data_IF_060409939975
#
_entry.id   IF_060409939975
#
_cell.length_a   1.000
_cell.length_b   1.000
_cell.length_c   1.000
_cell.angle_alpha   90.00
_cell.angle_beta   90.00
_cell.angle_gamma   90.00
#
_symmetry.space_group_name_H-M   'P 1'
#
loop_
_entity.id
_entity.type
_entity.pdbx_description
1 polymer ?
#
# COMPACT_ATOMS: atom_id res chain seq x y z
N UNK A 1 11.76 37.00 -0.24
CA UNK A 1 11.25 36.52 1.32
C UNK A 1 11.27 34.89 1.57
N UNK A 2 11.07 35.02 3.18
CA UNK A 2 11.26 33.40 3.50
C UNK A 2 10.25 32.69 3.60
N UNK A 3 10.55 31.85 3.26
CA UNK A 3 9.54 30.10 3.44
C UNK A 3 10.24 29.74 4.56
N UNK A 4 10.80 30.16 5.61
CA UNK A 4 11.47 29.18 6.79
C UNK A 4 10.62 29.15 7.87
N UNK A 5 9.25 27.44 8.14
CA UNK A 5 8.60 27.45 8.95
C UNK A 5 7.65 26.25 8.59
N UNK A 6 7.79 24.90 8.12
CA UNK A 6 6.71 24.01 7.65
C UNK A 6 7.72 22.67 7.86
N UNK A 7 8.35 22.75 8.90
CA UNK A 7 8.79 21.21 9.16
C UNK A 7 8.77 21.03 10.56
N UNK A 8 7.27 20.37 10.39
CA UNK A 8 6.56 20.27 12.26
C UNK A 8 7.91 19.73 13.30
N UNK A 9 8.01 19.89 14.35
CA UNK A 9 8.70 19.95 14.98
C UNK A 9 8.43 18.59 15.27
N UNK A 10 10.00 17.26 15.28
CA UNK A 10 9.24 15.51 15.82
C UNK A 10 8.89 15.85 16.71
N UNK A 11 7.58 15.11 16.76
CA UNK A 11 7.00 14.73 18.28
C UNK A 11 7.68 13.61 18.82
N UNK A 12 8.90 14.15 19.91
CA UNK A 12 9.25 13.38 20.51
C UNK A 12 8.54 12.35 21.63
N UNK A 13 7.73 11.00 20.85
CA UNK A 13 7.32 10.50 22.16
C UNK A 13 8.33 10.28 23.58
N UNK A 14 7.63 11.37 24.55
CA UNK A 14 8.04 11.00 25.76
C UNK A 14 7.77 9.91 26.25
N UNK A 15 8.50 8.78 26.69
CA UNK A 15 8.65 7.90 27.65
C UNK A 15 7.56 7.13 27.33
N UNK A 16 7.73 5.69 26.73
CA UNK A 16 6.62 4.49 26.72
C UNK A 16 5.38 4.25 26.69
N UNK A 17 5.19 5.53 26.29
CA UNK A 17 3.29 5.30 25.59
C UNK A 17 3.55 3.83 24.36
N UNK A 18 3.09 3.09 24.09
CA UNK A 18 2.67 2.25 23.12
C UNK A 18 2.01 2.72 22.08
N UNK A 19 2.26 2.84 20.59
CA UNK A 19 1.21 2.87 19.46
C UNK A 19 -0.12 1.91 19.70
N UNK A 20 -0.93 2.53 19.57
CA UNK A 20 -2.68 2.41 19.90
C UNK A 20 -2.72 1.82 17.84
N UNK A 21 -3.35 0.92 17.60
CA UNK A 21 -4.19 0.27 16.62
C UNK A 21 -5.86 -0.54 17.03
N UNK A 22 -6.76 0.02 16.84
CA UNK A 22 -8.08 -0.46 16.82
C UNK A 22 -8.25 -1.34 15.49
N UNK A 23 -8.80 -2.72 15.77
CA UNK A 23 -8.98 -3.49 14.87
C UNK A 23 -10.61 -3.79 15.56
N UNK A 24 -11.21 -4.00 14.24
CA UNK A 24 -12.75 -4.07 14.73
C UNK A 24 -13.57 -4.58 13.81
N UNK A 25 -14.42 -5.73 13.68
CA UNK A 25 -15.24 -6.68 12.42
C UNK A 25 -16.12 -5.60 12.01
N UNK A 26 -16.14 -5.88 10.98
CA UNK A 26 -17.44 -5.44 9.75
C UNK A 26 -17.18 -6.46 8.62
N UNK A 27 -18.50 -7.02 9.22
CA UNK A 27 -18.56 -8.58 7.88
C UNK A 27 -18.60 -8.12 6.37
N UNK A 28 -18.95 -6.69 5.92
CA UNK A 28 -18.85 -6.59 4.67
C UNK A 28 -19.16 -5.15 4.86
N UNK A 29 -19.49 -4.37 3.21
CA UNK A 29 -19.78 -3.17 2.67
C UNK A 29 -20.78 -2.32 3.18
N UNK A 30 -21.65 -3.16 3.89
CA UNK A 30 -23.84 -2.58 4.46
C UNK A 30 -23.07 -1.20 5.35
N UNK A 31 -23.78 -0.39 4.86
CA UNK A 31 -23.56 1.25 5.36
C UNK A 31 -24.13 0.91 6.84
N UNK A 32 -24.91 0.13 7.54
CA UNK A 32 -25.77 0.03 8.83
C UNK A 32 -24.72 -0.72 9.39
N UNK A 33 -23.80 -1.52 8.83
CA UNK A 33 -22.68 -2.17 9.82
C UNK A 33 -21.13 -1.46 9.80
N UNK A 34 -21.04 -0.64 8.80
CA UNK A 34 -19.75 0.28 8.69
C UNK A 34 -19.99 1.54 9.57
N UNK A 35 -20.78 2.10 9.43
CA UNK A 35 -21.00 3.06 10.46
C UNK A 35 -20.48 3.08 12.34
N UNK A 36 -21.77 2.06 12.86
CA UNK A 36 -21.06 1.64 14.06
C UNK A 36 -19.82 1.12 14.13
N UNK A 37 -19.19 0.15 13.36
CA UNK A 37 -17.74 -0.27 13.39
C UNK A 37 -16.64 0.69 13.07
N UNK A 38 -16.88 2.03 12.43
CA UNK A 38 -16.23 3.04 12.65
C UNK A 38 -15.95 3.77 14.10
N UNK A 39 -17.20 3.90 14.30
CA UNK A 39 -17.33 4.71 15.58
C UNK A 39 -16.65 4.30 16.86
N UNK A 40 -16.97 2.95 16.72
CA UNK A 40 -16.12 1.68 17.53
C UNK A 40 -14.82 1.54 17.75
N UNK A 41 -13.95 1.65 16.06
CA UNK A 41 -12.65 1.97 16.12
C UNK A 41 -12.05 3.63 16.59
N UNK A 42 -13.00 4.86 16.56
CA UNK A 42 -12.09 5.78 16.77
C UNK A 42 -12.97 6.31 17.99
N UNK A 43 -13.75 6.00 18.68
CA UNK A 43 -13.86 5.74 20.48
C UNK A 43 -12.48 5.07 20.69
N UNK A 44 -12.38 3.90 20.17
CA UNK A 44 -11.43 2.85 20.97
C UNK A 44 -10.00 3.46 21.20
N UNK A 45 -9.61 4.31 20.18
CA UNK A 45 -8.15 5.48 19.88
C UNK A 45 -8.59 6.53 20.90
N UNK A 46 -9.81 7.10 21.38
CA UNK A 46 -10.09 8.13 22.26
C UNK A 46 -10.88 9.29 21.42
N UNK A 47 -11.39 9.36 20.40
CA UNK A 47 -12.24 10.32 20.05
C UNK A 47 -11.49 10.57 18.61
N UNK A 48 -12.35 10.92 17.31
CA UNK A 48 -11.81 11.15 15.98
C UNK A 48 -11.83 12.68 16.17
N UNK A 49 -12.10 13.48 16.94
CA UNK A 49 -11.64 14.70 17.52
C UNK A 49 -10.36 15.09 17.36
N UNK A 50 -9.83 14.08 18.13
CA UNK A 50 -8.45 14.06 18.76
C UNK A 50 -7.47 13.85 17.93
N UNK A 51 -8.05 13.51 16.11
CA UNK A 51 -7.37 13.80 15.34
C UNK A 51 -7.38 15.06 14.31
N UNK A 52 -8.89 15.13 13.85
CA UNK A 52 -9.20 15.99 12.86
C UNK A 52 -9.71 17.14 13.64
N UNK A 53 -8.91 18.44 13.67
CA UNK A 53 -9.16 19.70 14.09
C UNK A 53 -10.49 20.22 13.64
N UNK A 54 -11.70 20.84 14.35
CA UNK A 54 -13.03 21.11 13.61
C UNK A 54 -12.68 21.98 13.09
N UNK A 55 -13.15 22.15 11.45
CA UNK A 55 -12.76 23.44 10.63
C UNK A 55 -11.04 22.94 9.72
N UNK A 56 -10.93 21.93 10.07
CA UNK A 56 -9.66 21.93 9.13
C UNK A 56 -9.81 21.26 7.88
N UNK A 57 -8.53 21.49 7.04
CA UNK A 57 -8.35 21.17 5.74
C UNK A 57 -7.87 19.62 6.08
N UNK A 58 -8.88 18.59 5.36
CA UNK A 58 -8.74 17.12 5.48
C UNK A 58 -8.49 16.79 3.99
N UNK A 59 -6.70 16.21 3.66
CA UNK A 59 -6.73 15.20 2.66
C UNK A 59 -6.78 14.24 2.91
N UNK A 60 -7.85 13.40 1.92
CA UNK A 60 -8.07 11.98 2.34
C UNK A 60 -7.32 11.22 0.96
N UNK A 61 -6.73 10.37 1.77
CA UNK A 61 -5.60 9.44 0.63
C UNK A 61 -6.42 8.20 0.00
N UNK A 62 -7.05 7.85 -0.68
CA UNK A 62 -7.58 6.48 -0.95
C UNK A 62 -6.42 6.12 -1.93
N UNK A 63 -6.97 4.78 -1.86
CA UNK A 63 -5.72 3.53 -3.08
C UNK A 63 -6.33 3.12 -3.90
N UNK A 64 -6.33 4.09 -5.15
CA UNK A 64 -6.69 3.51 -6.39
C UNK A 64 -5.06 3.27 -7.19
N UNK A 65 -5.67 2.35 -8.06
CA UNK A 65 -4.25 1.07 -9.10
C UNK A 65 -5.31 1.63 -10.65
N UNK A 66 -4.49 1.75 -11.54
CA UNK A 66 -4.34 1.63 -12.99
C UNK A 66 -4.22 -0.40 -12.99
N UNK A 67 -5.32 -0.65 -14.41
CA UNK A 67 -6.42 -0.27 -14.97
C UNK A 67 -7.72 0.50 -14.03
N UNK A 68 -8.15 0.82 -14.44
CA UNK A 68 -9.49 1.38 -13.53
C UNK A 68 -10.40 0.03 -13.50
N UNK A 69 -10.34 -0.05 -12.08
CA UNK A 69 -11.47 -1.66 -11.40
C UNK A 69 -12.01 -1.21 -10.71
N UNK A 70 -13.19 -2.26 -10.48
CA UNK A 70 -14.28 -2.12 -10.08
C UNK A 70 -13.98 -2.75 -8.22
N UNK A 71 -15.24 -2.28 -7.58
CA UNK A 71 -14.72 -2.56 -5.84
C UNK A 71 -14.15 -3.52 -5.49
N UNK A 72 -15.41 -4.92 -6.26
CA UNK A 72 -15.41 -6.13 -5.70
C UNK A 72 -14.28 -7.03 -6.07
N UNK A 73 -13.39 -6.49 -6.73
CA UNK A 73 -12.00 -6.51 -7.38
C UNK A 73 -10.93 -6.74 -6.09
N UNK A 74 -11.20 -6.26 -4.86
CA UNK A 74 -10.56 -5.64 -4.00
C UNK A 74 -8.85 -4.99 -4.26
N UNK A 75 -8.93 -4.78 -5.08
CA UNK A 75 -7.72 -3.73 -6.12
C UNK A 75 -7.69 -2.26 -5.10
N UNK A 76 -8.79 -1.62 -4.99
CA UNK A 76 -8.87 -0.20 -4.96
C UNK A 76 -9.61 -0.46 -2.82
N UNK A 77 -9.34 0.99 -2.14
CA UNK A 77 -10.49 1.00 -1.22
C UNK A 77 -11.37 1.03 -1.77
N UNK A 78 -12.46 0.03 -1.01
CA UNK A 78 -14.13 0.59 -1.23
C UNK A 78 -14.57 1.53 -1.15
N UNK A 79 -15.72 2.08 -2.31
CA UNK A 79 -15.92 3.27 -1.97
C UNK A 79 -17.09 3.83 -1.03
N UNK A 80 -17.97 2.43 -1.00
CA UNK A 80 -18.72 2.46 0.77
C UNK A 80 -18.02 2.51 1.41
N UNK A 81 -16.93 1.85 2.26
CA UNK A 81 -15.80 2.27 2.65
C UNK A 81 -15.32 3.59 3.29
N UNK A 82 -14.80 4.06 1.83
CA UNK A 82 -14.62 5.56 1.97
C UNK A 82 -15.96 6.41 1.87
N UNK A 83 -16.80 6.41 1.60
CA UNK A 83 -17.83 7.23 1.75
C UNK A 83 -18.20 7.30 3.39
N UNK A 84 -18.14 5.86 3.76
CA UNK A 84 -18.88 5.86 5.46
C UNK A 84 -17.66 6.70 6.52
N UNK A 85 -16.42 6.19 6.23
CA UNK A 85 -15.29 7.15 6.99
C UNK A 85 -15.49 9.05 6.70
N UNK A 86 -15.54 9.19 5.32
CA UNK A 86 -15.66 10.45 5.19
C UNK A 86 -17.20 10.88 5.81
N UNK A 87 -18.17 10.54 5.95
CA UNK A 87 -19.58 10.92 6.52
C UNK A 87 -19.29 11.04 8.37
N UNK A 88 -17.94 10.88 8.19
CA UNK A 88 -17.50 10.69 9.90
C UNK A 88 -17.00 12.00 10.21
N UNK A 89 -16.02 12.37 8.52
CA UNK A 89 -15.23 13.30 9.08
C UNK A 89 -15.85 14.74 8.33
N UNK A 90 -16.94 14.28 7.67
CA UNK A 90 -17.91 15.67 7.44
C UNK A 90 -18.40 16.45 8.46
N UNK A 91 -18.77 15.84 9.98
CA UNK A 91 -19.71 15.91 11.12
C UNK A 91 -18.32 17.30 11.63
N UNK A 92 -17.07 16.87 11.24
CA UNK A 92 -15.99 17.71 11.97
C UNK A 92 -15.62 19.07 11.01
N UNK A 93 -15.46 19.42 9.66
CA UNK A 93 -15.17 20.03 8.94
C UNK A 93 -15.75 19.51 7.01
N UNK A 94 -15.82 20.89 6.48
CA UNK A 94 -16.18 20.71 5.36
C UNK A 94 -15.66 20.98 4.19
N UNK A 95 -14.15 21.15 4.71
CA UNK A 95 -13.06 21.16 3.62
C UNK A 95 -12.21 19.97 3.94
N UNK A 96 -13.22 19.21 2.69
CA UNK A 96 -12.42 17.34 2.42
C UNK A 96 -11.73 17.48 1.28
N UNK A 97 -10.75 17.07 0.38
CA UNK A 97 -10.43 16.96 -0.56
C UNK A 97 -9.94 15.09 -1.26
N UNK A 98 -10.31 14.57 -1.27
CA UNK A 98 -10.17 13.25 -1.95
C UNK A 98 -9.83 12.95 -3.33
N UNK A 99 -8.25 12.17 -2.55
CA UNK A 99 -7.67 11.85 -3.96
C UNK A 99 -6.90 10.87 -4.22
N UNK A 100 -6.45 10.48 -5.41
CA UNK A 100 -4.88 9.83 -5.79
C UNK A 100 -4.36 10.45 -7.66
N UNK A 101 -3.62 10.25 -7.70
CA UNK A 101 -2.84 10.29 -9.04
C UNK A 101 -3.63 9.16 -10.08
N UNK A 102 -4.40 9.23 -10.72
CA UNK A 102 -5.22 8.31 -11.55
C UNK A 102 -4.34 8.83 -12.91
N UNK A 103 -3.81 7.55 -13.93
CA UNK A 103 -3.71 8.19 -15.44
C UNK A 103 -5.20 8.41 -16.02
N UNK A 104 -5.69 7.18 -15.89
CA UNK A 104 -6.96 7.53 -16.41
C UNK A 104 -8.52 8.46 -15.37
N UNK A 105 -8.57 9.33 -15.34
CA UNK A 105 -9.88 10.24 -14.92
C UNK A 105 -11.28 9.03 -14.27
N UNK A 106 -11.23 8.14 -15.87
CA UNK A 106 -12.38 6.96 -15.63
C UNK A 106 -12.23 5.96 -14.42
N UNK A 107 -11.08 6.02 -13.74
CA UNK A 107 -10.87 4.81 -12.81
C UNK A 107 -11.32 5.39 -11.67
N UNK A 108 -11.85 6.64 -11.33
CA UNK A 108 -12.73 7.49 -10.40
C UNK A 108 -14.36 7.25 -10.86
N UNK A 109 -14.92 7.15 -11.83
CA UNK A 109 -16.24 6.41 -12.35
C UNK A 109 -16.40 4.88 -11.97
N UNK A 110 -14.84 4.31 -12.58
CA UNK A 110 -15.23 2.91 -12.47
C UNK A 110 -15.38 2.27 -10.85
N UNK A 111 -14.41 3.07 -10.02
CA UNK A 111 -14.51 3.13 -9.01
C UNK A 111 -15.61 3.29 -8.17
N UNK A 112 -16.36 4.00 -8.56
CA UNK A 112 -17.20 4.82 -7.85
C UNK A 112 -16.93 5.81 -6.92
N UNK A 113 -16.20 6.74 -7.53
CA UNK A 113 -15.79 7.61 -6.06
C UNK A 113 -16.51 8.84 -6.61
N UNK A 114 -16.51 9.11 -7.96
CA UNK A 114 -17.55 10.28 -8.44
C UNK A 114 -18.68 10.52 -8.13
N UNK A 115 -20.09 9.85 -7.96
CA UNK A 115 -21.10 9.62 -7.51
C UNK A 115 -21.18 9.87 -5.93
N UNK A 116 -20.28 8.84 -5.52
CA UNK A 116 -19.95 8.74 -3.75
C UNK A 116 -19.43 10.17 -3.57
N UNK A 117 -18.39 11.16 -4.10
CA UNK A 117 -17.67 12.39 -3.55
C UNK A 117 -19.37 13.64 -3.66
N UNK A 118 -19.83 13.38 -4.86
CA UNK A 118 -21.53 13.87 -5.14
C UNK A 118 -22.21 13.93 -3.68
N UNK A 119 -22.79 12.74 -3.92
CA UNK A 119 -23.66 12.97 -2.83
C UNK A 119 -23.11 13.24 -1.28
N UNK A 120 -21.73 13.29 -0.71
CA UNK A 120 -21.00 13.97 0.62
C UNK A 120 -20.93 14.98 -0.20
N UNK A 121 -20.99 16.04 -0.81
CA UNK A 121 -20.75 17.33 -1.47
C UNK A 121 -19.29 17.52 -1.11
N UNK A 122 -18.48 16.24 -1.18
CA UNK A 122 -16.94 16.62 -1.02
C UNK A 122 -16.17 16.58 -2.10
N UNK A 123 -15.14 17.20 -2.47
CA UNK A 123 -14.42 17.62 -3.49
C UNK A 123 -13.41 16.15 -3.80
N UNK A 124 -13.53 15.41 -5.36
CA UNK A 124 -12.68 14.77 -5.49
C UNK A 124 -11.83 14.95 -6.48
N UNK A 125 -10.68 14.79 -6.27
CA UNK A 125 -9.53 15.85 -6.72
C UNK A 125 -8.56 14.55 -7.24
N UNK A 126 -8.23 13.98 -8.73
CA UNK A 126 -6.83 14.06 -9.69
C UNK A 126 -6.13 15.33 -9.09
N UNK A 127 -4.56 14.60 -8.32
CA UNK A 127 -3.83 15.50 -8.10
C UNK A 127 -2.97 15.74 -9.03
N UNK A 128 -2.92 14.95 -10.06
CA UNK A 128 -2.50 16.13 -11.11
C UNK A 128 -3.02 17.76 -12.05
N UNK A 129 -4.20 17.69 -11.40
CA UNK A 129 -5.02 19.10 -12.07
C UNK A 129 -4.49 19.90 -10.12
N UNK A 130 -4.32 19.63 -9.22
CA UNK A 130 -3.50 20.99 -8.59
C UNK A 130 -1.99 20.59 -8.93
N UNK A 131 -1.88 19.71 -9.18
CA UNK A 131 -0.20 19.61 -9.90
C UNK A 131 0.48 18.99 -8.67
N UNK A 132 2.02 19.04 -9.23
CA UNK A 132 2.82 18.60 -8.14
C UNK A 132 3.98 20.14 -8.14
N UNK A 133 4.90 19.51 -6.42
CA UNK A 133 5.93 20.68 -6.03
C UNK A 133 7.06 19.79 -5.73
N UNK A 134 8.55 19.79 -6.28
CA UNK A 134 9.32 19.38 -5.83
C UNK A 134 9.94 19.36 -4.25
N UNK A 135 10.21 18.28 -3.46
CA UNK A 135 10.27 18.72 -1.89
C UNK A 135 11.70 17.89 -1.68
N UNK A 136 12.78 18.46 -1.21
CA UNK A 136 14.04 17.89 -0.72
C UNK A 136 13.69 17.11 0.60
N UNK A 137 14.38 16.06 0.36
CA UNK A 137 14.45 14.91 1.74
C UNK A 137 15.93 14.54 2.03
N UNK A 138 15.79 14.34 3.53
CA UNK A 138 16.92 14.46 4.07
C UNK A 138 17.35 13.30 4.43
N UNK A 139 18.40 12.50 3.75
CA UNK A 139 18.53 11.18 4.42
C UNK A 139 17.42 10.27 3.22
N UNK A 140 17.46 9.15 3.43
CA UNK A 140 17.19 8.05 2.26
C UNK A 140 17.70 7.82 0.90
N UNK A 141 17.40 7.55 -0.03
CA UNK A 141 17.65 6.85 -1.25
C UNK A 141 17.58 8.17 -2.02
N UNK A 142 16.35 8.46 -2.10
CA UNK A 142 15.54 10.01 -3.13
C UNK A 142 16.53 11.11 -2.08
N UNK A 143 16.72 11.88 -3.02
CA UNK A 143 17.38 13.76 -2.82
C UNK A 143 15.79 14.52 -2.95
N UNK A 144 15.44 14.49 -3.56
CA UNK A 144 14.24 15.30 -3.63
C UNK A 144 13.23 14.34 -4.69
N UNK A 145 12.18 14.61 -4.52
CA UNK A 145 11.16 14.28 -5.15
C UNK A 145 9.57 15.12 -5.02
N UNK A 146 9.28 14.90 -6.57
CA UNK A 146 8.12 16.15 -6.90
C UNK A 146 6.64 14.89 -6.29
N UNK A 147 5.81 15.91 -5.52
CA UNK A 147 4.60 15.56 -4.50
C UNK A 147 3.59 16.10 -4.49
N UNK A 148 2.41 15.68 -4.72
CA UNK A 148 0.93 16.26 -5.15
C UNK A 148 1.33 17.78 -4.03
N UNK A 149 0.56 18.96 -4.61
CA UNK A 149 0.51 20.20 -4.07
C UNK A 149 -0.63 19.56 -2.71
N UNK A 150 -1.96 19.24 -3.08
CA UNK A 150 -2.64 18.81 -2.29
C UNK A 150 -2.52 18.02 -0.90
N UNK A 151 -1.21 17.30 -0.57
CA UNK A 151 -0.73 16.65 0.34
C UNK A 151 -0.35 18.10 1.14
N UNK A 152 0.18 18.82 0.89
CA UNK A 152 1.58 19.82 1.29
C UNK A 152 0.52 20.78 1.85
N UNK A 153 -0.62 21.08 1.46
CA UNK A 153 -1.90 22.49 1.48
C UNK A 153 -2.87 21.56 2.82
N UNK A 154 -2.44 20.41 2.82
CA UNK A 154 -3.59 20.07 4.01
C UNK A 154 -3.30 19.89 5.53
N UNK A 155 -4.19 20.37 6.32
CA UNK A 155 -3.62 20.41 7.57
C UNK A 155 -3.91 19.02 8.11
N UNK A 156 -4.21 18.24 8.09
CA UNK A 156 -4.64 16.75 8.17
C UNK A 156 -4.43 16.05 6.94
N UNK A 157 -3.71 14.97 6.94
CA UNK A 157 -3.53 13.92 6.12
C UNK A 157 -4.59 12.06 6.29
N UNK A 158 -5.42 12.54 6.28
CA UNK A 158 -6.47 11.27 6.38
C UNK A 158 -5.63 9.91 5.30
N UNK A 159 -5.27 8.89 5.79
CA UNK A 159 -4.67 7.45 4.79
C UNK A 159 -5.74 6.83 4.70
N UNK A 160 -6.68 6.07 3.63
CA UNK A 160 -7.53 5.05 3.36
C UNK A 160 -6.49 4.07 2.77
N UNK A 161 -5.83 3.36 3.33
CA UNK A 161 -5.52 2.43 2.41
C UNK A 161 -6.30 1.06 2.47
N UNK A 162 -6.12 0.14 1.49
CA UNK A 162 -6.62 -1.32 1.35
C UNK A 162 -5.46 -2.10 1.82
N UNK A 163 -5.66 -3.13 2.36
CA UNK A 163 -5.28 -4.45 2.75
C UNK A 163 -5.23 -5.25 1.58
N UNK A 164 -3.52 -5.66 1.06
CA UNK A 164 -3.59 -6.41 0.30
C UNK A 164 -2.07 -7.07 -0.04
N UNK A 165 -1.93 -7.91 -0.73
CA UNK A 165 -0.59 -8.52 -0.68
C UNK A 165 0.02 -7.65 -1.94
N UNK A 166 1.43 -7.83 -2.28
CA UNK A 166 2.20 -7.06 -3.57
C UNK A 166 3.50 -8.07 -4.24
N UNK A 167 3.08 -8.45 -5.30
CA UNK A 167 4.45 -8.69 -6.07
C UNK A 167 6.07 -8.52 -5.39
N UNK A 168 5.95 -7.16 -5.09
CA UNK A 168 7.80 -6.89 -5.14
C UNK A 168 8.05 -6.59 -3.53
N UNK A 169 6.91 -6.12 -2.80
CA UNK A 169 6.79 -5.21 -1.94
C UNK A 169 6.82 -5.89 -0.96
N UNK A 170 5.80 -7.39 -1.30
CA UNK A 170 4.99 -8.28 -0.20
C UNK A 170 3.97 -7.78 0.46
N UNK A 171 3.44 -6.32 0.98
CA UNK A 171 2.54 -5.91 1.22
C UNK A 171 1.82 -4.35 0.75
N UNK A 172 0.73 -4.15 0.39
CA UNK A 172 0.17 -2.73 -0.06
C UNK A 172 -0.32 -2.74 1.24
N UNK A 173 -0.26 -1.90 2.22
CA UNK A 173 -0.95 -0.81 2.77
C UNK A 173 -0.61 0.67 3.33
N UNK A 174 -0.82 1.28 4.70
CA UNK A 174 -0.85 2.57 4.76
C UNK A 174 0.38 2.72 4.21
N UNK A 175 1.82 2.83 4.96
CA UNK A 175 2.71 3.38 3.64
C UNK A 175 3.08 3.21 2.29
N UNK A 176 2.71 1.98 1.50
CA UNK A 176 2.79 2.46 0.29
C UNK A 176 1.48 2.55 -0.80
N UNK A 177 0.63 3.42 0.05
CA UNK A 177 -0.51 4.10 -0.29
C UNK A 177 -0.02 5.42 -0.61
N UNK A 178 1.21 6.24 -0.09
CA UNK A 178 1.64 7.19 -0.68
C UNK A 178 2.39 6.99 -1.57
N UNK A 179 2.40 6.20 -2.40
CA UNK A 179 3.23 6.19 -3.37
C UNK A 179 2.39 6.73 -4.71
N UNK A 180 1.21 6.69 -4.25
CA UNK A 180 0.06 7.70 -5.33
C UNK A 180 0.15 8.94 -4.76
N UNK A 181 1.24 9.94 -4.11
CA UNK A 181 1.08 11.05 -4.53
C UNK A 181 1.97 11.97 -4.69
N UNK A 182 2.63 10.90 -5.79
CA UNK A 182 3.84 11.41 -6.54
C UNK A 182 3.33 11.19 -7.92
N UNK A 183 3.96 11.80 -9.07
CA UNK A 183 3.64 11.96 -10.47
C UNK A 183 3.73 10.02 -10.89
N UNK A 184 2.72 9.62 -11.63
CA UNK A 184 2.44 8.25 -12.36
C UNK A 184 3.94 8.02 -12.66
N UNK A 185 4.27 9.11 -13.63
CA UNK A 185 5.58 8.74 -14.95
C UNK A 185 6.64 9.07 -13.77
N UNK A 186 6.88 9.47 -12.50
CA UNK A 186 7.86 9.31 -11.85
C UNK A 186 7.73 7.71 -10.98
N UNK A 187 6.70 7.41 -10.89
CA UNK A 187 6.63 6.15 -10.25
C UNK A 187 7.09 4.70 -10.77
N UNK A 188 6.88 4.81 -12.60
CA UNK A 188 7.57 4.03 -12.82
C UNK A 188 8.76 4.04 -13.54
N UNK A 189 9.19 5.31 -13.44
CA UNK A 189 10.50 5.58 -13.40
C UNK A 189 11.38 4.81 -12.29
N UNK A 190 11.17 5.37 -11.06
CA UNK A 190 11.67 4.82 -9.83
C UNK A 190 11.62 3.29 -9.47
N UNK A 191 10.40 2.58 -10.26
CA UNK A 191 10.33 1.03 -10.81
C UNK A 191 11.60 0.66 -11.30
N UNK A 192 11.81 1.54 -12.33
CA UNK A 192 12.76 1.23 -13.36
C UNK A 192 14.29 1.37 -12.89
N UNK A 193 14.30 2.04 -11.77
CA UNK A 193 15.92 2.94 -11.55
C UNK A 193 15.80 1.91 -9.98
N UNK A 194 14.85 1.43 -8.79
CA UNK A 194 14.85 0.58 -8.07
C UNK A 194 14.41 -0.75 -8.06
N UNK A 195 14.86 -1.70 -9.24
CA UNK A 195 13.73 -3.07 -9.08
C UNK A 195 13.85 -4.13 -8.11
N UNK A 196 15.08 -3.76 -6.92
CA UNK A 196 15.12 -4.39 -5.82
C UNK A 196 14.18 -4.73 -5.05
N UNK A 197 13.66 -5.28 -3.72
CA UNK A 197 12.38 -5.42 -3.13
C UNK A 197 12.86 -4.13 -2.00
N UNK A 198 14.39 -4.46 -1.45
CA UNK A 198 14.51 -3.64 -0.57
C UNK A 198 14.62 -2.37 -0.53
N UNK A 199 14.74 -2.20 -1.79
CA UNK A 199 16.00 -0.74 -2.56
C UNK A 199 14.63 0.21 -2.96
N UNK A 200 13.51 -0.70 -3.70
CA UNK A 200 12.47 -0.17 -3.86
C UNK A 200 11.67 0.02 -2.57
N UNK A 201 11.29 -0.77 -1.29
CA UNK A 201 10.96 0.07 -0.20
C UNK A 201 11.26 1.25 0.32
N UNK A 202 12.76 1.26 0.36
CA UNK A 202 13.40 2.58 0.65
C UNK A 202 13.05 3.99 0.25
N UNK A 203 12.49 4.15 -1.26
CA UNK A 203 12.12 4.73 -1.70
C UNK A 203 10.33 5.11 -1.31
N UNK A 204 9.30 3.80 -0.79
CA UNK A 204 8.26 4.19 -0.67
C UNK A 204 8.60 4.83 0.80
N UNK A 205 9.38 3.97 1.40
CA UNK A 205 9.71 4.88 2.82
C UNK A 205 10.11 6.75 3.07
N UNK A 206 10.75 6.86 1.43
CA UNK A 206 11.43 8.40 1.50
C UNK A 206 9.88 8.92 1.32
N UNK A 207 8.93 8.30 0.27
CA UNK A 207 7.57 9.17 -0.48
C UNK A 207 6.78 9.44 0.90
N UNK A 208 6.98 8.66 1.69
CA UNK A 208 6.41 8.04 2.62
C UNK A 208 6.67 9.05 4.01
N UNK A 209 7.40 9.63 4.41
CA UNK A 209 8.05 10.28 5.52
C UNK A 209 7.90 11.87 5.31
N UNK A 210 6.93 12.17 4.02
CA UNK A 210 6.79 13.55 3.51
C UNK A 210 5.00 13.84 4.05
N UNK A 211 4.34 12.30 4.03
CA UNK A 211 3.19 12.56 4.11
C UNK A 211 2.60 12.63 5.60
N UNK A 212 3.13 11.80 6.73
CA UNK A 212 2.64 12.03 8.06
C UNK A 212 1.57 11.87 8.31
N UNK A 213 0.75 10.92 7.53
CA UNK A 213 -0.81 10.92 8.31
C UNK A 213 -1.59 10.70 9.60
N UNK A 214 -2.23 12.28 10.11
CA UNK A 214 -2.55 12.19 11.32
C UNK A 214 -3.64 11.17 11.61
N UNK A 215 -4.17 10.16 10.59
CA UNK A 215 -5.36 9.10 10.67
C UNK A 215 -4.81 8.01 9.96
N UNK A 216 -4.64 6.91 9.70
CA UNK A 216 -5.00 5.70 9.05
C UNK A 216 -6.01 4.56 9.43
N UNK A 217 -6.86 4.74 8.31
CA UNK A 217 -7.90 3.79 8.82
C UNK A 217 -7.73 2.80 7.02
N UNK A 218 -8.08 1.90 7.43
CA UNK A 218 -7.33 0.55 6.51
C UNK A 218 -8.47 -0.10 6.19
N UNK A 219 -9.16 -0.32 5.11
CA UNK A 219 -10.28 -1.02 4.62
C UNK A 219 -9.45 -2.34 4.06
N UNK A 220 -9.78 -3.63 5.60
CA UNK A 220 -9.46 -4.81 5.32
C UNK A 220 -10.81 -5.83 5.81
N UNK A 221 -11.77 -5.50 5.17
CA UNK A 221 -13.48 -5.69 5.03
C UNK A 221 -13.21 -6.74 4.05
N UNK A 222 -12.66 -6.88 2.70
CA UNK A 222 -12.44 -7.95 1.91
C UNK A 222 -11.10 -7.50 1.17
N UNK A 223 -9.84 -8.28 1.55
CA UNK A 223 -7.98 -7.91 1.35
C UNK A 223 -8.30 -8.83 0.19
N UNK A 224 -7.02 -8.54 -0.66
CA UNK A 224 -6.33 -8.89 -2.06
C UNK A 224 -5.11 -10.02 -1.34
N UNK A 225 -4.86 -11.34 -1.44
CA UNK A 225 -4.17 -12.57 -1.19
C UNK A 225 -3.83 -12.59 -2.69
N UNK A 226 -2.63 -13.78 -2.61
CA UNK A 226 -2.17 -14.26 -3.63
C UNK A 226 -1.48 -13.01 -4.82
N UNK A 227 -1.06 -12.97 -5.86
CA UNK A 227 -0.29 -12.18 -6.71
C UNK A 227 -0.62 -11.05 -7.05
N UNK A 228 -0.55 -9.81 -5.90
CA UNK A 228 -1.41 -8.49 -5.67
C UNK A 228 -0.40 -7.72 -6.19
N UNK A 229 -0.30 -6.33 -6.72
CA UNK A 229 -1.55 -5.63 -6.13
C UNK A 229 -2.90 -5.31 -6.61
N UNK A 230 -2.56 -6.31 -8.12
CA UNK A 230 -3.82 -6.40 -9.10
C UNK A 230 -4.36 -7.83 -9.67
N UNK A 231 -3.61 -8.45 -10.01
CA UNK A 231 -4.35 -9.49 -10.14
C UNK A 231 -4.32 -11.05 -8.69
N UNK A 232 -4.13 -10.83 -7.89
CA UNK A 232 -4.94 -11.46 -6.39
C UNK A 232 -5.97 -11.78 -6.56
N UNK A 233 -6.94 -12.66 -5.29
CA UNK A 233 -8.03 -12.68 -5.18
C UNK A 233 -8.72 -12.36 -3.86
N UNK A 234 -9.75 -11.74 -4.01
CA UNK A 234 -10.32 -11.02 -3.21
C UNK A 234 -10.62 -12.19 -1.76
N UNK A 235 -10.42 -11.87 -0.99
CA UNK A 235 -10.40 -12.59 0.73
C UNK A 235 -11.34 -11.70 1.85
N UNK A 236 -12.58 -12.01 1.79
CA UNK A 236 -13.03 -11.59 3.38
C UNK A 236 -12.27 -12.09 4.34
N UNK A 237 -12.17 -10.80 5.10
CA UNK A 237 -11.32 -10.62 6.52
C UNK A 237 -12.80 -9.95 6.96
N UNK A 238 -13.16 -9.05 6.81
CA UNK A 238 -14.03 -8.69 7.89
C UNK A 238 -13.78 -7.65 9.14
N UNK A 239 -12.84 -7.28 8.66
CA UNK A 239 -11.89 -6.42 9.61
C UNK A 239 -11.67 -4.77 9.17
N UNK A 240 -11.65 -3.94 10.21
CA UNK A 240 -11.21 -2.25 9.93
C UNK A 240 -10.14 -2.25 11.13
N UNK A 241 -8.99 -1.96 11.05
CA UNK A 241 -7.60 -1.19 11.45
C UNK A 241 -7.91 -0.10 11.32
N UNK A 242 -7.64 0.62 12.68
CA UNK A 242 -7.46 2.35 12.60
C UNK A 242 -6.29 3.07 13.10
N UNK A 243 -5.50 3.65 13.42
CA UNK A 243 -4.65 4.15 14.17
C UNK A 243 -4.29 5.48 13.62
N UNK A 244 -3.18 6.36 14.65
CA UNK A 244 -2.48 7.39 14.56
C UNK A 244 -0.98 7.44 13.60
N UNK A 245 -0.58 5.97 14.16
CA UNK A 245 0.55 5.45 13.21
C UNK A 245 0.26 4.69 12.48
N UNK A 246 0.75 4.88 10.76
CA UNK A 246 0.44 4.11 9.98
C UNK A 246 1.03 2.89 9.90
N UNK A 247 2.35 2.64 10.20
CA UNK A 247 3.35 1.82 10.59
C UNK A 247 3.11 0.68 11.25
N UNK A 248 2.38 1.34 12.10
CA UNK A 248 1.82 0.59 13.40
C UNK A 248 0.79 -0.42 12.81
N UNK A 249 -0.43 0.38 12.05
CA UNK A 249 -1.33 -0.23 11.29
C UNK A 249 -0.83 -1.24 10.39
N UNK A 250 0.38 -0.99 9.32
CA UNK A 250 0.65 -1.98 8.50
C UNK A 250 0.92 -3.19 9.06
N UNK A 251 2.39 -2.78 10.97
CA UNK A 251 2.69 -4.38 11.26
C UNK A 251 1.49 -4.92 11.97
N UNK A 252 -0.05 -4.60 12.44
CA UNK A 252 -0.77 -5.44 12.59
C UNK A 252 -1.31 -6.42 11.47
N UNK A 253 -1.88 -5.41 10.58
CA UNK A 253 -2.05 -5.92 9.52
C UNK A 253 -1.31 -7.12 8.84
N UNK A 254 0.25 -7.17 8.21
CA UNK A 254 0.58 -8.28 8.35
C UNK A 254 0.99 -9.07 8.86
N UNK A 255 0.71 -8.66 10.33
CA UNK A 255 0.45 -9.97 11.39
C UNK A 255 -0.50 -10.79 11.41
N UNK A 256 -2.11 -10.25 11.63
CA UNK A 256 -3.28 -10.68 10.83
C UNK A 256 -2.95 -11.34 10.00
N UNK A 257 -2.31 -11.16 8.66
CA UNK A 257 -2.62 -12.16 7.01
C UNK A 257 -1.10 -13.33 7.26
N UNK A 258 -0.46 -13.47 8.79
CA UNK A 258 0.51 -14.36 9.19
C UNK A 258 1.76 -13.74 8.69
N UNK A 259 2.40 -12.64 8.21
CA UNK A 259 3.71 -12.55 8.11
C UNK A 259 4.45 -11.63 9.32
N UNK A 260 5.65 -11.65 9.27
CA UNK A 260 6.51 -11.15 10.87
C UNK A 260 6.45 -9.70 9.96
N UNK A 261 6.03 -8.63 10.65
CA UNK A 261 6.16 -7.06 10.13
C UNK A 261 7.52 -6.98 10.11
N UNK A 262 8.48 -7.20 10.83
CA UNK A 262 9.67 -6.43 11.06
C UNK A 262 11.12 -7.07 9.90
N UNK A 263 10.36 -8.11 9.35
CA UNK A 263 10.68 -9.17 7.31
C UNK A 263 10.16 -8.32 6.48
N UNK A 264 9.09 -7.46 6.42
CA UNK A 264 8.51 -6.63 5.56
C UNK A 264 9.24 -5.19 5.58
N UNK A 265 10.05 -5.17 3.86
CA UNK A 265 11.05 -4.04 3.85
C UNK A 265 10.30 -2.55 4.02
N UNK A 266 9.30 -2.55 3.90
CA UNK A 266 8.56 -1.17 3.92
C UNK A 266 8.60 -1.07 5.55
N UNK A 267 7.95 -1.77 6.53
CA UNK A 267 7.74 -1.53 7.56
C UNK A 267 8.99 -1.59 8.12
N UNK A 268 9.91 -2.04 7.97
CA UNK A 268 11.41 -2.51 8.89
C UNK A 268 12.18 -0.86 8.66
N UNK A 269 12.07 -0.14 7.36
CA UNK A 269 12.69 0.67 7.33
C UNK A 269 11.97 1.80 7.38
N UNK A 270 10.56 1.70 7.91
CA UNK A 270 10.20 2.83 8.43
C UNK A 270 10.33 3.11 9.76
N UNK A 271 10.49 1.48 10.87
CA UNK A 271 10.48 1.58 11.92
C UNK A 271 11.97 1.94 12.18
N UNK A 272 13.01 1.13 11.69
CA UNK A 272 14.78 1.59 11.98
C UNK A 272 14.53 3.16 11.77
N UNK A 273 13.81 3.89 10.77
CA UNK A 273 13.90 5.25 10.36
C UNK A 273 13.19 6.52 11.90
N UNK A 274 12.32 5.88 12.72
CA UNK A 274 11.52 6.19 13.00
C UNK A 274 10.63 7.02 12.95
N UNK A 275 9.82 6.59 11.79
CA UNK A 275 8.80 7.15 11.66
C UNK A 275 7.43 5.94 11.69
N UNK A 276 7.77 5.47 12.39
CA UNK A 276 6.47 4.75 13.24
C UNK A 276 7.05 3.29 13.85
N UNK A 277 6.06 2.49 14.44
CA UNK A 277 6.17 1.44 15.35
C UNK A 277 5.70 0.08 13.94
N UNK A 278 7.56 -0.56 14.33
CA UNK A 278 6.44 -1.57 13.19
C UNK A 278 6.93 -2.88 14.14
N UNK A 279 7.28 -2.52 15.69
CA UNK A 279 7.40 -4.01 16.36
C UNK A 279 6.32 -4.10 17.50
N UNK A 280 5.57 -5.54 17.20
CA UNK A 280 4.55 -5.69 17.52
C UNK A 280 4.45 -5.79 19.19
N UNK A 281 5.61 -5.79 20.03
CA UNK A 281 5.77 -5.60 21.44
C UNK A 281 5.21 -4.65 21.66
N UNK A 282 5.55 -3.47 21.01
CA UNK A 282 5.45 -1.64 21.39
C UNK A 282 4.30 -1.39 20.84
N UNK A 283 3.23 -2.01 19.94
CA UNK A 283 1.88 -1.80 19.88
C UNK A 283 0.84 -2.25 20.79
N UNK A 284 0.09 -1.34 21.17
CA UNK A 284 -1.10 -1.96 21.46
C UNK A 284 -2.29 -2.28 21.11
N UNK A 285 -3.25 -3.28 20.80
CA UNK A 285 -4.16 -3.89 19.93
C UNK A 285 -5.48 -3.44 20.97
N UNK A 286 -6.41 -2.66 20.30
CA UNK A 286 -7.71 -2.19 20.77
C UNK A 286 -8.76 -2.85 20.60
N UNK A 287 -9.86 -3.49 20.46
CA UNK A 287 -10.82 -4.11 20.41
C UNK A 287 -10.41 -5.55 20.15
N UNK A 288 -10.57 -6.24 18.56
CA UNK A 288 -10.09 -7.45 18.53
C UNK A 288 -8.41 -8.01 18.61
N UNK A 289 -8.62 -9.07 19.58
CA UNK A 289 -7.30 -9.51 19.64
C UNK A 289 -6.41 -9.87 18.94
N UNK A 290 -5.59 -9.99 18.26
CA UNK A 290 -4.41 -10.30 17.58
C UNK A 290 -4.97 -11.92 16.80
N UNK A 291 -4.72 -12.34 17.85
CA UNK A 291 -5.28 -14.34 17.75
C UNK A 291 -6.30 -14.56 17.34
N UNK A 292 -7.36 -14.02 17.66
CA UNK A 292 -8.40 -14.00 17.36
C UNK A 292 -8.90 -13.56 15.70
N UNK A 293 -8.33 -12.88 15.03
CA UNK A 293 -8.73 -12.29 14.01
C UNK A 293 -6.72 -12.32 12.99
N UNK A 294 -6.44 -13.82 13.41
CA UNK A 294 -5.25 -13.87 12.02
C UNK A 294 -5.72 -14.98 11.55
N UNK A 295 -5.68 -14.98 10.25
CA UNK A 295 -6.10 -15.94 9.03
C UNK A 295 -4.26 -16.63 9.06
N UNK A 296 -4.59 -18.06 9.04
CA UNK A 296 -3.53 -19.10 9.07
C UNK A 296 -3.26 -19.38 7.35
N UNK A 297 -4.46 -19.52 6.35
CA UNK A 297 -4.18 -19.77 5.67
C UNK A 297 -4.21 -18.88 4.11
N UNK A 298 -3.78 -17.59 4.27
CA UNK A 298 -4.00 -16.17 3.95
C UNK A 298 -3.10 -16.82 2.76
N UNK A 299 -2.71 -16.69 1.31
CA UNK A 299 -2.26 -16.49 0.55
C UNK A 299 -1.36 -15.74 0.14
N UNK A 300 0.02 -15.38 0.46
CA UNK A 300 1.08 -15.02 0.27
C UNK A 300 1.21 -14.74 -1.47
N UNK A 301 1.83 -13.38 -1.64
CA UNK A 301 2.71 -13.74 -3.11
C UNK A 301 3.70 -14.53 -3.41
N UNK A 302 3.71 -15.18 -4.75
CA UNK A 302 4.79 -15.65 -4.78
C UNK A 302 6.48 -14.74 -5.03
N UNK A 303 7.71 -15.83 -3.78
CA UNK A 303 8.33 -14.62 -3.72
C UNK A 303 8.16 -13.28 -2.91
N UNK A 304 7.36 -13.53 -1.46
CA UNK A 304 7.37 -12.58 -0.73
C UNK A 304 8.75 -12.21 -0.80
N UNK A 305 9.05 -11.23 -0.75
CA UNK A 305 10.71 -10.10 -0.81
C UNK A 305 10.64 -10.13 1.19
N UNK A 306 10.70 -11.46 1.56
CA UNK A 306 11.05 -11.91 2.92
C UNK A 306 12.60 -11.43 3.22
N UNK A 307 12.74 -11.03 4.64
CA UNK A 307 14.23 -10.74 4.76
C UNK A 307 14.98 -12.16 4.82
N UNK A 308 15.28 -12.45 3.33
CA UNK A 308 16.60 -13.73 3.49
C UNK A 308 17.70 -13.51 4.16
N UNK A 309 17.72 -14.03 5.34
CA UNK A 309 18.88 -13.49 6.69
C UNK A 309 19.81 -12.60 6.30
N UNK A 310 20.68 -12.10 6.54
CA UNK A 310 21.84 -11.32 6.40
C UNK A 310 22.95 -12.42 6.06
N UNK A 311 23.39 -12.45 4.78
CA UNK A 311 24.55 -13.58 4.72
C UNK A 311 25.14 -12.51 3.15
N UNK A 312 26.04 -11.81 3.94
CA UNK A 312 27.25 -10.81 2.90
C UNK A 312 28.23 -11.67 1.77
N UNK A 313 27.58 -12.56 0.84
CA UNK A 313 28.83 -13.09 0.17
C UNK A 313 27.87 -13.00 -1.59
N UNK A 314 28.62 -12.97 -2.79
CA UNK A 314 28.82 -12.71 -4.21
C UNK A 314 27.89 -13.71 -4.48
N UNK A 315 27.90 -15.05 -3.84
CA UNK A 315 27.10 -16.07 -4.21
C UNK A 315 25.95 -15.96 -3.79
N UNK A 316 25.04 -15.14 -2.75
CA UNK A 316 23.92 -14.53 -2.07
C UNK A 316 23.42 -13.84 -3.35
N UNK A 317 23.92 -12.72 -3.87
CA UNK A 317 23.85 -12.08 -5.14
C UNK A 317 23.00 -12.63 -6.17
N UNK A 318 23.76 -14.05 -6.97
CA UNK A 318 23.37 -14.70 -7.65
C UNK A 318 22.30 -15.86 -7.15
N UNK A 319 22.22 -15.97 -5.92
CA UNK A 319 21.30 -16.97 -5.57
C UNK A 319 19.72 -16.22 -5.35
N UNK A 320 19.86 -14.58 -4.96
CA UNK A 320 18.65 -13.81 -4.89
C UNK A 320 18.14 -13.26 -6.60
N UNK A 321 18.98 -13.43 -7.28
CA UNK A 321 18.59 -13.66 -8.56
C UNK A 321 17.56 -14.75 -9.20
N UNK A 322 17.46 -15.83 -8.35
CA UNK A 322 16.48 -17.22 -8.83
C UNK A 322 15.11 -16.87 -7.71
N UNK A 323 15.39 -15.91 -6.73
CA UNK A 323 14.92 -16.34 -5.50
C UNK A 323 13.60 -15.19 -6.08
N UNK A 324 13.73 -14.26 -7.03
CA UNK A 324 12.49 -13.40 -7.22
C UNK A 324 11.71 -13.70 -8.52
N UNK A 325 10.82 -13.89 -8.08
CA UNK A 325 9.52 -14.19 -9.45
C UNK A 325 10.26 -13.37 -10.59
N UNK A 326 10.10 -13.81 -11.78
CA UNK A 326 10.10 -14.07 -13.18
C UNK A 326 8.39 -13.31 -13.61
N UNK A 327 8.41 -12.39 -14.39
CA UNK A 327 7.02 -11.94 -14.86
C UNK A 327 7.32 -12.86 -16.33
N UNK A 328 5.89 -13.84 -16.70
CA UNK A 328 5.83 -14.54 -18.00
C UNK A 328 4.26 -14.49 -18.56
N UNK A 329 4.34 -14.43 -19.55
CA UNK A 329 3.46 -14.00 -20.25
C UNK A 329 2.61 -15.27 -20.95
N UNK A 330 1.17 -15.35 -20.19
CA UNK A 330 0.56 -16.84 -20.18
C UNK A 330 -0.32 -16.11 -21.84
N UNK A 331 0.12 -17.13 -23.09
CA UNK A 331 -0.56 -16.10 -24.16
C UNK A 331 -2.22 -16.37 -24.77
N UNK A 332 -2.02 -17.85 -24.11
CA UNK A 332 -4.13 -17.84 -24.14
C UNK A 332 -4.92 -16.51 -23.67
N UNK A 333 -4.04 -16.14 -22.22
CA UNK A 333 -5.25 -15.00 -21.72
C UNK A 333 -4.60 -13.77 -22.18
N UNK A 334 -3.58 -13.99 -23.01
CA UNK A 334 -2.86 -12.25 -23.51
C UNK A 334 -4.20 -12.28 -24.94
N UNK A 335 -4.34 -10.90 -25.37
CA UNK A 335 -5.39 -10.00 -25.91
C UNK A 335 -4.64 -9.21 -26.40
N UNK A 336 -3.42 -8.92 -26.27
CA UNK A 336 -2.69 -8.10 -27.25
C UNK A 336 -2.53 -6.36 -27.19
N UNK A 337 -3.35 -6.26 -26.15
CA UNK A 337 -3.80 -4.59 -25.48
C UNK A 337 -2.71 -3.84 -25.29
N UNK A 338 -1.41 -3.89 -25.08
CA UNK A 338 -0.29 -3.38 -25.42
C UNK A 338 0.04 -2.48 -23.63
N UNK A 339 -0.64 -3.22 -22.57
CA UNK A 339 -0.78 -2.50 -21.49
C UNK A 339 0.51 -2.67 -20.67
N UNK A 340 1.22 -4.23 -20.92
CA UNK A 340 2.40 -4.46 -20.40
C UNK A 340 3.54 -3.84 -21.08
N UNK A 341 3.40 -3.36 -22.41
CA UNK A 341 4.82 -3.13 -23.04
C UNK A 341 4.89 -1.73 -22.99
N UNK A 342 3.80 -0.74 -22.88
CA UNK A 342 3.75 0.55 -22.21
C UNK A 342 4.13 1.11 -20.76
N UNK A 343 4.04 -0.13 -20.00
CA UNK A 343 4.54 0.11 -19.12
C UNK A 343 5.95 -0.74 -18.52
N UNK A 344 6.86 -1.00 -19.00
CA UNK A 344 7.88 -1.59 -19.14
C UNK A 344 8.93 -0.60 -18.79
N UNK A 345 9.47 -0.05 -17.90
CA UNK A 345 10.71 0.89 -17.97
C UNK A 345 11.87 0.35 -18.59
N UNK A 346 12.61 -1.09 -18.73
CA UNK A 346 13.29 -1.66 -19.35
C UNK A 346 13.41 -1.77 -20.79
N UNK A 347 12.09 -1.53 -21.48
CA UNK A 347 11.43 -1.76 -22.99
C UNK A 347 11.62 -3.40 -23.21
N UNK A 348 11.51 -4.22 -22.04
CA UNK A 348 11.76 -5.94 -21.92
C UNK A 348 10.42 -6.69 -22.63
N UNK A 349 9.79 -5.60 -22.03
CA UNK A 349 7.93 -6.19 -22.42
C UNK A 349 7.70 -5.57 -23.97
N UNK A 350 7.62 -6.61 -25.18
CA UNK A 350 7.27 -6.26 -26.01
C UNK A 350 6.38 -7.16 -27.27
N UNK A 351 5.98 -7.36 -28.54
CA UNK A 351 5.11 -8.10 -29.30
C UNK A 351 6.11 -8.84 -29.82
N UNK A 352 5.84 -10.18 -29.95
CA UNK A 352 5.83 -11.19 -30.72
C UNK A 352 4.93 -12.16 -31.14
N UNK A 353 4.91 -12.34 -32.85
CA UNK A 353 3.78 -13.08 -32.77
C UNK A 353 2.21 -12.84 -32.78
N UNK A 354 1.93 -11.29 -32.98
CA UNK A 354 0.90 -10.50 -31.69
C UNK A 354 0.18 -11.00 -30.79
N UNK A 355 1.07 -11.32 -29.89
CA UNK A 355 1.22 -11.48 -28.32
C UNK A 355 2.53 -10.86 -27.85
N UNK A 356 2.39 -10.23 -26.66
CA UNK A 356 2.93 -9.69 -25.38
C UNK A 356 4.26 -10.68 -25.65
N UNK A 357 5.53 -10.56 -25.21
CA UNK A 357 6.21 -11.65 -24.92
C UNK A 357 7.49 -10.85 -23.75
N UNK A 358 8.18 -11.32 -22.88
CA UNK A 358 9.45 -10.75 -22.13
C UNK A 358 10.63 -11.01 -22.49
N UNK A 359 11.44 -10.28 -22.79
CA UNK A 359 12.64 -10.39 -23.04
C UNK A 359 13.44 -10.74 -21.56
N UNK A 360 13.60 -11.68 -21.37
CA UNK A 360 14.40 -12.12 -19.89
C UNK A 360 15.47 -11.30 -19.84
N UNK A 361 16.43 -11.48 -20.62
CA UNK A 361 17.67 -10.66 -21.30
C UNK A 361 17.64 -9.17 -20.31
N UNK A 362 17.02 -8.43 -20.60
CA UNK A 362 16.25 -7.49 -20.40
C UNK A 362 15.83 -6.84 -19.38
N UNK A 363 14.63 -7.66 -18.70
CA UNK A 363 13.86 -7.37 -17.60
C UNK A 363 14.47 -7.53 -16.62
N UNK A 364 14.32 -6.34 -15.82
CA UNK A 364 14.91 -6.02 -14.48
C UNK A 364 13.73 -6.80 -13.77
N UNK A 365 12.61 -7.45 -13.56
CA UNK A 365 11.81 -7.69 -12.66
C UNK A 365 11.09 -6.57 -12.22
N UNK A 366 10.85 -5.41 -12.14
CA UNK A 366 10.53 -4.88 -11.39
C UNK A 366 8.56 -4.62 -11.13
N UNK A 367 7.88 -5.22 -11.87
CA UNK A 367 6.49 -5.95 -12.13
C UNK A 367 5.06 -5.62 -12.42
N UNK A 368 6.18 -4.19 -13.15
CA UNK A 368 5.23 -2.95 -13.79
C UNK A 368 4.73 -3.78 -14.54
N UNK A 369 4.88 -4.76 -15.55
CA UNK A 369 4.03 -5.50 -16.32
C UNK A 369 2.98 -6.02 -16.09
N UNK A 370 3.42 -6.87 -15.01
CA UNK A 370 2.11 -7.94 -13.90
C UNK A 370 0.94 -6.93 -13.24
N UNK A 371 1.07 -5.86 -13.01
CA UNK A 371 0.71 -4.67 -12.17
C UNK A 371 -0.10 -4.27 -13.43
N UNK A 372 -0.03 -3.49 -14.64
CA UNK A 372 -0.71 -3.10 -15.60
C UNK A 372 -1.57 -4.10 -16.59
N UNK A 373 -1.56 -5.34 -16.11
CA UNK A 373 -1.96 -6.68 -16.98
C UNK A 373 -3.39 -6.76 -16.22
N UNK A 374 -4.15 -6.28 -16.73
CA UNK A 374 -6.14 -6.11 -16.27
C UNK A 374 -6.31 -7.68 -16.44
N UNK A 375 -6.08 -8.53 -17.58
CA UNK A 375 -6.45 -9.77 -17.74
C UNK A 375 -5.69 -11.10 -17.57
N UNK A 376 -4.98 -10.46 -16.16
CA UNK A 376 -4.12 -11.65 -15.68
C UNK A 376 -3.64 -12.38 -16.65
N UNK A 377 -2.62 -11.71 -17.63
CA UNK A 377 -1.94 -12.92 -18.67
C UNK A 377 -0.80 -12.73 -18.10
N UNK A 378 -0.28 -11.97 -16.97
CA UNK A 378 1.38 -12.10 -17.00
C UNK A 378 1.55 -12.71 -15.52
N UNK A 379 1.69 -14.11 -15.34
CA UNK A 379 2.21 -15.24 -14.35
C UNK A 379 3.39 -14.64 -13.75
N UNK A 380 3.87 -14.74 -12.05
CA UNK A 380 4.55 -14.50 -11.97
C UNK A 380 5.48 -16.15 -11.28
N UNK A 381 6.62 -16.59 -12.39
CA UNK A 381 7.20 -17.60 -11.64
C UNK A 381 8.37 -17.73 -11.61
N UNK A 382 8.85 -18.70 -10.18
CA UNK A 382 9.97 -18.83 -9.51
C UNK A 382 10.59 -20.08 -10.48
N UNK A 383 11.74 -19.91 -10.69
CA UNK A 383 12.75 -20.72 -11.12
C UNK A 383 13.04 -22.30 -10.02
N UNK A 384 13.54 -23.07 -10.86
CA UNK A 384 13.51 -24.45 -9.66
C UNK A 384 14.15 -24.26 -8.53
N UNK A 385 15.43 -23.45 -8.70
CA UNK A 385 16.32 -23.53 -7.19
C UNK A 385 15.05 -22.14 -6.37
N UNK A 386 14.58 -20.98 -6.56
CA UNK A 386 13.46 -20.43 -6.14
C UNK A 386 12.75 -21.50 -5.26
N UNK A 387 11.79 -21.88 -6.01
CA UNK A 387 11.02 -23.04 -5.12
C UNK A 387 11.71 -23.76 -3.67
N UNK A 388 12.93 -24.20 -4.34
CA UNK A 388 13.57 -24.74 -3.49
C UNK A 388 13.38 -23.94 -2.32
N UNK A 389 14.49 -23.18 -2.48
CA UNK A 389 14.19 -22.13 -1.07
C UNK A 389 13.41 -21.95 -0.58
N UNK A 390 11.63 -21.68 -1.24
CA UNK A 390 10.72 -21.35 -0.60
C UNK A 390 10.10 -22.28 0.21
N UNK A 391 10.28 -23.44 -0.25
CA UNK A 391 10.11 -24.76 -0.05
C UNK A 391 10.70 -24.48 1.64
N UNK A 392 12.48 -24.94 1.72
CA UNK A 392 13.07 -24.85 2.67
C UNK A 392 12.68 -23.91 4.19
N UNK A 393 12.33 -22.78 3.26
CA UNK A 393 12.25 -21.72 4.53
C UNK A 393 10.99 -22.11 5.28
N UNK A 394 9.77 -22.72 4.48
CA UNK A 394 8.35 -23.27 5.14
C UNK A 394 8.48 -24.38 5.82
N UNK A 395 9.74 -25.55 5.79
CA UNK A 395 10.09 -26.21 6.45
C UNK A 395 10.72 -25.89 7.70
N UNK A 396 11.66 -25.01 7.77
CA UNK A 396 12.12 -23.81 9.00
C UNK A 396 11.22 -23.22 9.92
N UNK A 397 9.94 -22.65 9.69
CA UNK A 397 9.15 -21.76 9.74
C UNK A 397 8.13 -22.65 10.61
N UNK A 398 7.82 -24.05 10.16
CA UNK A 398 6.95 -24.88 10.50
C UNK A 398 7.68 -25.45 12.12
N UNK A 399 8.78 -25.65 12.08
CA UNK A 399 9.44 -26.30 13.42
C UNK A 399 9.90 -25.56 14.27
N UNK A 400 9.77 -24.01 13.87
CA UNK A 400 10.02 -23.11 15.17
C UNK A 400 8.63 -22.85 15.66
N UNK A 401 7.30 -23.27 15.14
CA UNK A 401 6.40 -22.99 15.99
C UNK A 401 5.43 -24.10 16.50
N UNK A 402 6.63 -25.39 16.70
CA UNK A 402 6.18 -26.11 17.66
C UNK A 402 7.11 -26.05 18.73
#
# INVERSE_FOLDING_TARGET
MRHSGLLGKPVYFGTMAKAKVAVVRAADYESNLLRPALEKAFSLLGGLEGFIPRGAKVFVKVNLLPPPSPPERAIITHPVFAEAVLSCLTELTPHIVVGDDVHEARSFDVGGYREMCQRLGVELLNLRERGFTEVKLNGGVLKSVYVAKALLEADVVVNLPKLKTHALTTFTGAIKNFYGVIPTGLRTKLHGEHPKPEEFAQVLVDIFSLARPGLTVMDGIVAMEGPGPANGTPRPLGLILAGADAVAVDAVAQAIIGLDPLRVWTTYHAHTRGLGVGDLREIEILGEGLEAVRVKDFRLPPAAGEMVGRVPTPLVRWATRHLQAQPVVVRSRCVACGACVRACPAGAAQFREKKAWIDKRKCIRCMCCHEACRYNAIELKLDILGLFFHAAERWVYRDRRR
#
